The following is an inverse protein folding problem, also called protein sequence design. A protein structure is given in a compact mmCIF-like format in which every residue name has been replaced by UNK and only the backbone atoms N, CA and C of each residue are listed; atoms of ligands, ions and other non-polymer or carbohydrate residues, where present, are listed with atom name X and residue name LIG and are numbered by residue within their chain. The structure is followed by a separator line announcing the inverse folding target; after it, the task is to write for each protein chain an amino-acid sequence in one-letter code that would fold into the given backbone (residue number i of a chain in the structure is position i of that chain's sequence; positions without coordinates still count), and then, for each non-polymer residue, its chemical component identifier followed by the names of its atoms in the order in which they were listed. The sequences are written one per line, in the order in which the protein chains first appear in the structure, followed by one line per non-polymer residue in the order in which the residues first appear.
data_IF_649432931266
#
_entry.id   IF_649432931266
#
_cell.length_a   1.000
_cell.length_b   1.000
_cell.length_c   1.000
_cell.angle_alpha   90.00
_cell.angle_beta   90.00
_cell.angle_gamma   90.00
#
_symmetry.space_group_name_H-M   'P 1'
#
loop_
_entity.id
_entity.type
_entity.pdbx_description
1 polymer ?
#
# COMPACT_ATOMS: atom_id res chain seq x y z
N UNK A 1 10.47 -16.92 6.13
CA UNK A 1 10.22 -16.18 4.92
C UNK A 1 11.95 -16.17 4.33
N UNK A 2 12.40 -16.21 3.17
CA UNK A 2 13.45 -16.77 3.44
C UNK A 2 14.14 -15.51 2.16
N UNK A 3 15.49 -14.70 2.33
CA UNK A 3 16.13 -13.82 2.05
C UNK A 3 15.75 -13.59 0.60
N UNK A 4 16.11 -14.57 -0.43
CA UNK A 4 15.52 -15.02 -1.64
C UNK A 4 14.49 -14.30 -2.04
N UNK A 5 13.67 -14.86 -1.46
CA UNK A 5 12.01 -13.87 -1.67
C UNK A 5 11.71 -12.83 -1.61
N UNK A 6 12.48 -12.10 -1.06
CA UNK A 6 12.45 -10.39 -0.21
C UNK A 6 12.99 -9.87 -1.34
N UNK A 7 14.00 -10.19 -1.98
CA UNK A 7 15.17 -9.57 -2.76
C UNK A 7 14.31 -9.30 -3.95
N UNK A 8 13.94 -10.75 -4.16
CA UNK A 8 13.46 -11.01 -5.89
C UNK A 8 12.18 -10.04 -6.09
N UNK A 9 11.32 -9.83 -4.94
CA UNK A 9 9.83 -8.74 -4.81
C UNK A 9 10.63 -7.09 -4.70
N UNK A 10 11.50 -6.87 -4.20
CA UNK A 10 11.93 -6.01 -4.18
C UNK A 10 12.28 -5.36 -5.79
N UNK A 11 13.08 -6.16 -6.71
CA UNK A 11 13.59 -6.26 -7.82
C UNK A 11 12.45 -5.99 -8.70
N UNK A 12 11.81 -6.68 -8.50
CA UNK A 12 10.35 -6.34 -9.09
C UNK A 12 9.67 -5.54 -9.29
N UNK A 13 9.68 -5.05 -7.56
CA UNK A 13 8.86 -3.85 -7.32
C UNK A 13 9.78 -2.56 -7.93
N UNK A 14 11.10 -2.51 -7.97
CA UNK A 14 11.77 -1.54 -9.16
C UNK A 14 10.98 -1.50 -10.02
N UNK A 15 11.70 -2.84 -10.83
CA UNK A 15 10.98 -2.81 -11.72
C UNK A 15 10.10 -2.38 -12.87
N UNK A 16 8.33 -2.43 -11.96
CA UNK A 16 7.16 -2.06 -12.33
C UNK A 16 7.06 -0.50 -11.59
N UNK A 17 8.07 0.05 -10.62
CA UNK A 17 8.29 1.27 -11.16
C UNK A 17 9.10 2.21 -11.72
N UNK A 18 9.49 1.83 -12.18
CA UNK A 18 10.50 2.05 -12.84
C UNK A 18 9.57 2.20 -14.71
N UNK A 19 9.31 0.93 -15.08
CA UNK A 19 8.32 0.62 -16.40
C UNK A 19 7.21 1.61 -16.17
N UNK A 20 6.13 1.41 -14.52
CA UNK A 20 5.19 2.52 -15.19
C UNK A 20 5.56 4.29 -15.20
N UNK A 21 6.42 4.51 -14.58
CA UNK A 21 7.18 5.87 -15.02
C UNK A 21 7.28 6.14 -16.07
N UNK A 22 8.47 5.21 -17.02
CA UNK A 22 8.70 5.10 -18.54
C UNK A 22 7.64 5.29 -19.50
N UNK A 23 6.25 4.31 -19.13
CA UNK A 23 5.27 3.90 -19.39
C UNK A 23 4.56 5.57 -20.10
N UNK A 24 4.86 6.44 -19.12
CA UNK A 24 4.02 7.45 -18.96
C UNK A 24 2.58 7.61 -18.59
N UNK A 25 2.47 6.00 -17.98
CA UNK A 25 1.03 5.50 -17.42
C UNK A 25 0.29 6.46 -16.73
N UNK A 26 0.26 7.98 -16.45
CA UNK A 26 -1.01 8.35 -15.25
C UNK A 26 -2.08 7.90 -14.94
N UNK A 27 -2.80 7.24 -15.84
CA UNK A 27 -3.46 5.99 -15.21
C UNK A 27 -3.17 5.21 -14.08
N UNK A 28 -2.34 4.68 -14.38
CA UNK A 28 -1.27 3.89 -13.43
C UNK A 28 -1.31 4.29 -11.98
N UNK A 29 -0.19 5.65 -12.18
CA UNK A 29 -0.08 6.03 -11.44
C UNK A 29 -1.17 6.71 -10.26
N UNK A 30 -2.47 7.41 -10.84
CA UNK A 30 -3.04 7.80 -10.11
C UNK A 30 -3.90 7.08 -9.60
N UNK A 31 -4.65 5.68 -10.24
CA UNK A 31 -4.57 4.43 -9.56
C UNK A 31 -4.25 4.11 -8.53
N UNK A 32 -2.45 3.60 -8.55
CA UNK A 32 -2.09 3.34 -7.32
C UNK A 32 -2.04 4.60 -6.16
N UNK A 33 -2.11 6.17 -6.56
CA UNK A 33 -2.00 7.14 -5.31
C UNK A 33 -3.61 6.92 -4.83
N UNK A 34 -4.78 6.60 -5.80
CA UNK A 34 -5.84 6.52 -5.32
C UNK A 34 -6.26 5.57 -4.43
N UNK A 35 -5.46 3.91 -4.62
CA UNK A 35 -5.40 3.25 -3.35
C UNK A 35 -4.58 3.39 -2.63
N UNK A 36 -3.75 3.88 -2.67
CA UNK A 36 -3.17 4.44 -0.98
C UNK A 36 -3.51 5.33 -0.07
N UNK A 37 -4.14 5.85 -0.75
CA UNK A 37 -4.90 6.94 -0.35
C UNK A 37 -6.55 6.09 0.74
N UNK A 38 -6.98 5.35 -0.39
CA UNK A 38 -7.96 4.68 0.19
C UNK A 38 -7.42 3.78 1.55
N UNK A 39 -6.36 3.11 1.29
CA UNK A 39 -6.12 2.29 1.97
C UNK A 39 -5.13 3.22 3.22
N UNK A 40 -4.81 4.17 3.69
CA UNK A 40 -4.98 5.19 4.36
C UNK A 40 -5.80 5.25 5.19
N UNK A 41 -7.02 5.47 4.90
CA UNK A 41 -8.10 6.15 4.88
C UNK A 41 -8.69 4.95 5.85
N UNK A 42 -8.86 3.82 5.25
CA UNK A 42 -9.26 2.71 5.98
C UNK A 42 -8.85 2.30 7.09
N UNK A 43 -7.20 2.08 7.16
CA UNK A 43 -6.51 1.62 8.38
C UNK A 43 -6.17 2.95 9.36
N UNK A 44 -6.79 4.60 8.93
CA UNK A 44 -7.04 5.17 10.06
C UNK A 44 -8.30 4.90 10.52
N UNK A 45 -9.37 4.61 10.30
CA UNK A 45 -10.43 4.13 10.42
C UNK A 45 -10.52 3.30 11.02
N UNK A 46 -10.10 2.19 10.87
CA UNK A 46 -9.60 0.84 11.56
C UNK A 46 -9.39 0.86 12.91
N UNK A 47 -8.50 1.38 12.82
CA UNK A 47 -7.30 1.97 14.36
C UNK A 47 -8.16 2.87 15.22
N UNK A 48 -9.04 4.05 14.43
CA UNK A 48 -10.03 4.74 15.25
C UNK A 48 -11.20 3.38 15.94
N UNK A 49 -11.85 2.71 14.95
CA UNK A 49 -12.62 1.78 15.13
C UNK A 49 -12.51 0.77 16.57
N UNK A 50 -10.86 0.14 16.22
CA UNK A 50 -10.74 -0.61 17.32
C UNK A 50 -10.47 0.01 18.71
N UNK A 51 -10.14 1.26 18.60
CA UNK A 51 -9.36 2.47 20.24
C UNK A 51 -10.71 2.26 20.64
N UNK A 52 -11.63 2.58 19.83
CA UNK A 52 -13.03 2.88 20.08
C UNK A 52 -13.79 1.34 20.92
N UNK A 53 -13.53 0.46 20.31
CA UNK A 53 -14.03 -0.87 20.47
C UNK A 53 -13.10 -1.37 21.91
N UNK A 54 -11.88 -1.05 21.96
CA UNK A 54 -11.03 -1.32 23.16
C UNK A 54 -11.54 -0.45 24.27
N UNK A 55 -11.26 0.54 24.36
CA UNK A 55 -12.18 1.67 25.08
C UNK A 55 -12.95 1.25 25.59
N UNK A 56 -14.43 1.07 25.24
CA UNK A 56 -15.99 0.64 25.00
C UNK A 56 -15.77 -0.71 25.86
N UNK A 57 -14.65 -1.57 25.99
CA UNK A 57 -14.78 -2.84 26.36
C UNK A 57 -14.35 -2.69 27.95
N UNK A 58 -15.06 -2.88 28.91
CA UNK A 58 -14.57 -2.70 30.41
C UNK A 58 -13.64 -3.81 31.13
#
# INVERSE_FOLDING_TARGET
MSKGKAKAKQVKGKLKETTGKATGDRSMQAEGQAEQVQGKTQEVAEDAAERARKGLKP
#
